data_IF_318068314384
#
_entry.id   IF_318068314384
#
_cell.length_a   1.000
_cell.length_b   1.000
_cell.length_c   1.000
_cell.angle_alpha   90.00
_cell.angle_beta   90.00
_cell.angle_gamma   90.00
#
_symmetry.space_group_name_H-M   'P 1'
#
loop_
_entity.id
_entity.type
_entity.pdbx_description
1 polymer ?
#
# COMPACT_ATOMS: atom_id res chain seq x y z
N UNK A 1 -5.25 15.51 5.89
CA UNK A 1 -5.80 14.88 5.19
C UNK A 1 -7.32 14.73 5.50
N UNK A 2 -8.14 15.48 5.29
CA UNK A 2 -9.56 15.67 5.87
C UNK A 2 -9.99 14.43 5.16
N UNK A 3 -11.34 14.13 5.62
CA UNK A 3 -12.66 12.79 5.78
C UNK A 3 -11.25 11.46 5.43
N UNK A 4 -10.20 11.06 6.54
CA UNK A 4 -9.25 10.41 6.44
C UNK A 4 -10.30 9.28 7.23
N UNK A 5 -10.55 8.13 6.35
CA UNK A 5 -11.30 6.70 7.41
C UNK A 5 -9.96 5.80 7.63
N UNK A 6 -10.43 4.74 8.86
CA UNK A 6 -10.00 4.38 9.41
C UNK A 6 -11.09 2.80 9.16
N UNK A 7 -10.71 1.36 8.83
CA UNK A 7 -11.07 0.47 8.58
C UNK A 7 -10.82 -0.37 9.45
N UNK A 8 -11.40 -0.69 10.35
CA UNK A 8 -10.77 -1.13 11.82
C UNK A 8 -11.39 -2.50 12.09
N UNK A 9 -11.04 -4.06 12.54
CA UNK A 9 -11.25 -4.60 13.09
C UNK A 9 -12.26 -4.69 14.68
N UNK A 10 -13.55 -5.13 14.60
CA UNK A 10 -13.79 -5.09 15.88
C UNK A 10 -13.62 -5.72 16.93
N UNK A 11 -13.08 -7.15 16.91
CA UNK A 11 -12.22 -7.28 17.91
C UNK A 11 -10.71 -7.06 17.85
N UNK A 12 -9.83 -6.95 18.72
CA UNK A 12 -8.49 -6.54 18.37
C UNK A 12 -7.84 -7.94 17.60
N UNK A 13 -7.11 -7.70 16.10
CA UNK A 13 -5.98 -8.40 16.16
C UNK A 13 -4.73 -6.99 15.34
N UNK A 14 -3.75 -8.06 15.34
CA UNK A 14 -2.84 -7.68 15.44
C UNK A 14 -2.03 -6.80 14.24
N UNK A 15 -1.85 -5.86 13.77
CA UNK A 15 -1.26 -5.05 12.54
C UNK A 15 -0.16 -5.94 12.08
N UNK A 16 0.18 -6.91 12.60
CA UNK A 16 1.20 -7.40 12.20
C UNK A 16 1.21 -9.06 11.16
N UNK A 17 -0.73 -9.08 10.87
CA UNK A 17 -1.35 -10.19 10.61
C UNK A 17 -1.63 -9.66 9.07
N UNK A 18 -1.47 -10.72 8.24
CA UNK A 18 -2.08 -10.62 6.64
C UNK A 18 -3.10 -10.36 6.48
N UNK A 19 -3.28 -9.43 5.72
CA UNK A 19 -5.00 -8.94 5.36
C UNK A 19 -5.84 -10.17 4.81
N UNK A 20 -7.00 -10.67 5.12
CA UNK A 20 -7.93 -11.36 5.01
C UNK A 20 -8.87 -10.91 3.55
N UNK A 21 -9.70 -12.09 3.36
CA UNK A 21 -11.04 -11.64 2.12
C UNK A 21 -11.73 -10.63 3.13
N UNK A 22 -12.15 -10.91 4.42
CA UNK A 22 -12.75 -10.09 5.43
C UNK A 22 -12.83 -8.53 5.03
N UNK A 23 -11.43 -8.16 5.41
CA UNK A 23 -10.47 -6.88 5.09
C UNK A 23 -10.43 -6.08 3.17
N UNK A 24 -10.40 -6.61 2.76
CA UNK A 24 -10.68 -6.75 1.39
C UNK A 24 -12.44 -6.39 0.92
N UNK A 25 -13.07 -7.40 1.54
CA UNK A 25 -14.69 -6.78 1.54
C UNK A 25 -15.07 -5.56 2.07
N UNK A 26 -14.49 -5.31 3.10
CA UNK A 26 -14.57 -4.02 3.50
C UNK A 26 -14.04 -3.16 2.73
N UNK A 27 -12.77 -3.08 2.62
CA UNK A 27 -12.12 -2.24 1.26
C UNK A 27 -13.26 -2.19 0.24
N UNK A 28 -13.64 -2.75 -0.37
CA UNK A 28 -14.01 -2.57 -1.41
C UNK A 28 -15.21 -2.38 -1.57
N UNK A 29 -16.34 -2.58 -0.32
CA UNK A 29 -17.47 -1.71 0.12
C UNK A 29 -17.29 0.16 -0.01
N UNK A 30 -16.08 0.33 1.17
CA UNK A 30 -15.45 1.82 0.97
C UNK A 30 -15.19 2.18 0.18
N UNK A 31 -14.40 1.58 -0.91
CA UNK A 31 -13.97 2.16 -2.08
C UNK A 31 -15.06 2.54 -3.24
N UNK A 32 -16.21 1.65 -2.88
CA UNK A 32 -17.56 1.47 -4.36
C UNK A 32 -18.24 3.31 -3.53
N UNK A 33 -17.75 3.77 -2.20
CA UNK A 33 -19.05 4.58 -2.52
C UNK A 33 -18.24 6.12 -3.03
N UNK A 34 -16.53 6.27 -2.71
CA UNK A 34 -16.22 7.46 -3.57
C UNK A 34 -14.80 6.70 -3.79
N UNK A 35 -14.33 7.83 -4.98
CA UNK A 35 -13.07 7.42 -5.33
C UNK A 35 -12.18 7.88 -4.32
N UNK A 36 -10.92 6.69 -4.16
CA UNK A 36 -10.09 7.16 -2.75
C UNK A 36 -8.70 5.85 -2.75
N UNK A 37 -8.03 6.23 -2.01
CA UNK A 37 -6.69 5.49 -2.04
C UNK A 37 -7.25 4.54 -0.74
N UNK A 38 -7.36 3.19 -0.72
CA UNK A 38 -6.75 2.46 0.48
C UNK A 38 -5.41 2.03 0.48
N UNK A 39 -4.69 2.21 1.61
CA UNK A 39 -3.75 1.52 2.13
C UNK A 39 -3.09 0.65 3.78
N UNK A 40 -2.46 -0.06 3.42
CA UNK A 40 -2.46 -0.60 4.50
C UNK A 40 -0.40 -0.68 5.09
N UNK A 41 -0.02 -0.34 6.54
CA UNK A 41 1.21 -0.65 6.73
C UNK A 41 1.15 -1.85 7.82
N UNK A 42 1.82 -3.05 6.77
CA UNK A 42 2.05 -4.00 7.14
C UNK A 42 3.41 -4.35 8.55
N UNK A 43 3.27 -4.16 10.03
CA UNK A 43 4.49 -3.81 11.04
C UNK A 43 5.27 -2.62 10.96
N UNK A 44 5.83 -2.07 11.82
CA UNK A 44 6.44 -1.04 12.39
C UNK A 44 6.97 -0.71 11.59
N UNK A 45 7.74 -1.48 11.05
CA UNK A 45 9.24 -0.75 9.85
C UNK A 45 8.42 -0.45 8.47
N UNK A 46 7.02 -0.35 8.28
CA UNK A 46 6.01 0.01 7.28
C UNK A 46 5.30 1.38 7.81
N UNK A 47 5.73 1.79 8.60
CA UNK A 47 5.04 3.11 9.18
C UNK A 47 3.90 2.49 9.56
N UNK A 48 3.76 1.48 10.43
CA UNK A 48 2.36 1.17 11.79
C UNK A 48 2.37 1.99 12.88
N UNK A 49 1.63 2.69 13.11
CA UNK A 49 1.57 3.51 14.73
C UNK A 49 0.83 2.79 15.71
N UNK A 50 -0.05 1.82 15.46
CA UNK A 50 -1.33 1.65 16.14
C UNK A 50 -1.09 -0.25 15.91
N UNK A 51 -1.36 -0.72 17.04
CA UNK A 51 -0.98 -2.46 16.75
C UNK A 51 -2.63 -2.91 16.84
N UNK A 52 -3.73 -2.23 16.68
CA UNK A 52 -4.86 -2.66 16.43
C UNK A 52 -4.96 -2.79 14.68
N UNK A 53 -5.51 -4.22 14.34
CA UNK A 53 -5.27 -3.91 12.58
C UNK A 53 -6.53 -3.09 12.11
N UNK A 54 -5.84 -2.43 11.41
CA UNK A 54 -6.94 -1.11 10.28
C UNK A 54 -6.47 -0.91 9.23
N UNK A 55 -6.80 -0.50 8.16
CA UNK A 55 -6.82 -0.30 6.46
C UNK A 55 -7.55 1.47 6.93
N UNK A 56 -6.57 2.00 5.82
CA UNK A 56 -6.27 3.36 5.87
C UNK A 56 -7.45 3.57 4.63
N UNK A 57 -8.24 4.92 4.63
CA UNK A 57 -8.96 4.78 3.29
C UNK A 57 -8.94 6.24 3.70
N UNK A 58 -8.34 7.13 2.12
CA UNK A 58 -8.31 8.40 2.51
C UNK A 58 -8.89 8.96 0.63
N UNK A 59 -9.79 9.73 0.94
CA UNK A 59 -10.48 10.19 -0.79
C UNK A 59 -9.80 10.76 -1.95
N UNK A 60 -9.51 10.89 -3.02
CA UNK A 60 -8.78 11.66 -3.71
C UNK A 60 -9.65 12.83 -4.73
N UNK A 61 -8.38 13.60 -5.04
CA UNK A 61 -7.41 13.65 -5.16
C UNK A 61 -6.21 13.98 -4.08
N UNK A 62 -5.24 13.66 -3.74
CA UNK A 62 -4.26 13.81 -3.15
C UNK A 62 -3.68 15.31 -2.70
N UNK A 63 -3.40 16.10 -4.27
CA UNK A 63 -3.25 17.19 -4.56
C UNK A 63 -4.26 17.82 -4.86
N UNK A 64 -4.42 19.33 -4.81
CA UNK A 64 -4.75 19.97 -5.08
C UNK A 64 -5.24 20.36 -6.93
N UNK A 65 -3.74 20.31 -7.28
CA UNK A 65 -3.40 20.51 -8.43
C UNK A 65 -1.76 19.04 -9.59
N UNK A 66 -2.32 19.01 -10.54
CA UNK A 66 -1.73 17.49 -10.97
C UNK A 66 -2.60 16.81 -11.43
N UNK A 67 -1.93 15.21 -11.59
CA UNK A 67 -2.74 13.95 -11.26
C UNK A 67 -3.18 13.24 -9.88
N UNK A 68 -4.25 13.21 -9.65
CA UNK A 68 -5.24 12.72 -8.11
C UNK A 68 -4.22 12.04 -7.56
N UNK A 69 -3.65 10.65 -8.16
CA UNK A 69 -2.48 10.39 -6.91
C UNK A 69 -1.26 10.79 -7.89
N UNK A 70 0.36 11.62 -7.21
CA UNK A 70 1.38 12.20 -7.65
C UNK A 70 2.10 10.98 -8.28
N UNK A 71 2.03 9.69 -8.32
CA UNK A 71 2.61 8.42 -8.86
C UNK A 71 1.78 7.91 -9.87
N UNK A 72 0.69 8.46 -10.45
CA UNK A 72 -0.64 7.72 -10.89
C UNK A 72 0.15 7.77 -12.80
N UNK A 73 1.30 8.80 -13.06
CA UNK A 73 2.19 8.53 -14.33
C UNK A 73 2.97 7.42 -14.26
N UNK A 74 3.79 7.18 -13.13
CA UNK A 74 4.46 6.31 -12.67
C UNK A 74 3.73 4.71 -12.89
N UNK A 75 2.53 4.61 -12.42
CA UNK A 75 1.60 3.68 -12.45
C UNK A 75 1.27 3.54 -14.16
N UNK A 76 0.85 4.31 -14.87
CA UNK A 76 0.93 4.66 -16.43
C UNK A 76 1.47 3.76 -17.13
N UNK A 77 3.49 3.77 -16.79
CA UNK A 77 4.19 3.39 -17.71
C UNK A 77 4.37 1.47 -17.00
N UNK A 78 3.42 1.27 -15.97
CA UNK A 78 3.88 -0.02 -15.81
C UNK A 78 4.11 -1.43 -16.83
N UNK A 79 4.89 -2.15 -16.63
CA UNK A 79 5.00 -3.18 -17.47
C UNK A 79 4.53 -4.82 -16.88
N UNK A 80 3.64 -5.30 -17.19
CA UNK A 80 2.93 -6.26 -17.27
C UNK A 80 3.77 -7.70 -17.89
N UNK A 81 3.80 -9.08 -16.66
CA UNK A 81 4.20 -10.02 -17.36
C UNK A 81 3.12 -10.60 -16.76
N UNK A 82 2.02 -11.17 -17.74
CA UNK A 82 0.81 -11.94 -16.87
C UNK A 82 -0.14 -10.94 -15.88
N UNK A 83 -0.33 -11.50 -14.82
CA UNK A 83 -1.31 -10.55 -14.15
C UNK A 83 -0.66 -9.52 -13.00
N UNK A 84 1.02 -9.40 -13.05
CA UNK A 84 1.97 -9.11 -12.40
C UNK A 84 2.16 -8.28 -12.78
N UNK A 85 2.66 -6.99 -12.49
CA UNK A 85 3.52 -5.91 -13.38
C UNK A 85 4.70 -5.50 -12.78
N UNK A 86 5.81 -4.22 -12.77
CA UNK A 86 6.82 -3.37 -12.41
C UNK A 86 6.64 -2.11 -12.86
N UNK A 87 7.14 -1.15 -12.11
CA UNK A 87 7.32 0.40 -13.04
C UNK A 87 8.39 0.35 -12.96
N UNK A 88 8.88 0.63 -14.45
CA UNK A 88 10.35 0.87 -14.57
C UNK A 88 10.71 1.81 -13.67
N UNK A 89 10.26 2.86 -13.56
CA UNK A 89 11.05 4.26 -12.65
C UNK A 89 11.45 3.53 -11.09
N UNK A 90 10.64 3.12 -10.48
CA UNK A 90 10.86 2.18 -9.55
C UNK A 90 12.15 1.73 -8.93
N UNK A 91 13.10 2.79 -8.72
CA UNK A 91 14.65 1.83 -8.44
C UNK A 91 14.43 0.84 -7.01
N UNK A 92 13.51 0.22 -6.49
CA UNK A 92 13.56 -0.88 -5.27
C UNK A 92 12.31 -1.52 -6.05
N UNK A 93 12.75 -2.95 -4.84
CA UNK A 93 11.39 -4.16 -5.19
C UNK A 93 9.83 -3.56 -4.79
N UNK A 94 9.22 -4.23 -5.55
CA UNK A 94 8.17 -4.01 -5.80
C UNK A 94 6.93 -4.91 -6.31
N UNK A 95 5.69 -4.65 -6.57
CA UNK A 95 4.82 -5.50 -7.68
C UNK A 95 3.38 -4.63 -7.58
N UNK A 96 3.26 -4.40 -8.91
CA UNK A 96 1.64 -3.89 -9.04
C UNK A 96 0.98 -4.41 -9.96
N UNK A 97 -0.41 -5.37 -9.85
CA UNK A 97 -1.51 -5.85 -10.26
C UNK A 97 -2.56 -4.83 -10.54
N UNK A 98 -3.22 -5.19 -12.11
CA UNK A 98 -4.85 -4.60 -12.31
C UNK A 98 -5.37 -4.98 -11.12
N UNK A 99 -6.42 -4.18 -10.98
CA UNK A 99 -8.16 -4.85 -10.48
C UNK A 99 -9.03 -4.65 -11.43
N UNK A 100 -9.89 -5.72 -11.76
CA UNK A 100 -10.69 -5.03 -12.42
C UNK A 100 -12.23 -5.70 -11.72
N UNK A 101 -13.05 -4.56 -11.41
CA UNK A 101 -14.22 -4.52 -10.53
C UNK A 101 -15.31 -5.73 -11.81
N UNK A 102 -14.97 -6.02 -13.01
CA UNK A 102 -15.86 -7.10 -13.79
C UNK A 102 -15.36 -8.31 -13.33
N UNK A 103 -14.26 -8.87 -12.52
CA UNK A 103 -13.93 -10.11 -12.57
C UNK A 103 -15.38 -10.87 -11.55
N UNK A 104 -16.01 -10.36 -10.71
CA UNK A 104 -16.57 -10.58 -10.10
C UNK A 104 -18.29 -10.59 -10.22
N UNK A 105 -19.13 -11.28 -9.43
CA UNK A 105 -20.55 -11.30 -9.56
C UNK A 105 -20.83 -10.32 -8.80
N UNK A 106 -20.28 -10.84 -6.93
CA UNK A 106 -20.84 -10.55 -5.98
C UNK A 106 -19.78 -9.77 -5.20
N UNK A 107 -19.55 -8.69 -4.23
CA UNK A 107 -19.18 -8.65 -3.66
C UNK A 107 -18.28 -9.15 -2.49
N UNK A 108 -18.58 -9.97 -1.97
CA UNK A 108 -17.86 -11.35 -1.98
C UNK A 108 -16.56 -12.05 -2.78
N UNK A 109 -17.03 -12.42 -4.06
CA UNK A 109 -16.20 -12.80 -5.28
C UNK A 109 -15.20 -11.76 -5.38
N UNK A 110 -15.51 -10.69 -5.14
CA UNK A 110 -14.88 -9.69 -5.72
C UNK A 110 -13.35 -9.26 -4.40
N UNK A 111 -13.96 -9.72 -3.27
CA UNK A 111 -12.81 -9.61 -1.94
C UNK A 111 -12.18 -11.11 -2.14
N UNK A 112 -12.37 -12.21 -2.50
CA UNK A 112 -12.00 -13.14 -2.59
C UNK A 112 -10.33 -13.32 -3.93
N UNK A 113 -11.39 -12.70 -5.12
CA UNK A 113 -10.05 -12.28 -5.98
C UNK A 113 -8.75 -11.66 -6.28
N UNK A 114 -9.73 -10.39 -5.20
CA UNK A 114 -8.47 -9.67 -4.57
C UNK A 114 -7.94 -10.28 -3.80
N UNK A 115 -8.07 -10.85 -2.43
CA UNK A 115 -6.95 -11.32 -1.81
C UNK A 115 -6.30 -12.31 -2.16
N UNK A 116 -6.38 -13.07 -3.65
CA UNK A 116 -5.64 -14.01 -4.07
C UNK A 116 -4.70 -13.29 -4.97
N UNK A 117 -5.15 -12.04 -5.33
CA UNK A 117 -4.29 -10.40 -6.57
C UNK A 117 -2.93 -10.27 -5.12
N UNK A 118 -3.62 -9.93 -3.64
CA UNK A 118 -3.28 -9.55 -2.69
C UNK A 118 -1.44 -11.17 -2.27
N UNK A 119 -2.04 -12.20 -2.16
CA UNK A 119 -1.24 -13.06 -2.20
C UNK A 119 0.14 -13.39 -3.35
N UNK A 120 -0.50 -13.01 -4.49
CA UNK A 120 0.12 -13.16 -5.62
C UNK A 120 1.43 -12.04 -5.55
N UNK A 121 0.97 -10.70 -5.23
CA UNK A 121 2.03 -9.77 -5.11
C UNK A 121 2.87 -10.04 -3.87
N UNK A 122 2.17 -10.40 -3.17
CA UNK A 122 3.50 -10.87 -1.84
C UNK A 122 4.31 -12.27 -1.95
N UNK A 123 3.90 -12.84 -3.12
CA UNK A 123 4.90 -13.76 -3.58
C UNK A 123 5.58 -13.46 -4.60
N UNK A 124 5.13 -12.17 -5.34
CA UNK A 124 6.41 -11.70 -6.48
C UNK A 124 7.10 -10.68 -5.73
N UNK A 125 7.16 -10.53 -4.35
CA UNK A 125 8.14 -9.46 -3.38
C UNK A 125 8.83 -9.85 -2.74
N UNK A 126 8.80 -11.40 -2.76
CA UNK A 126 9.76 -12.41 -1.82
C UNK A 126 9.06 -12.44 -0.27
N UNK A 127 7.65 -11.84 -0.09
CA UNK A 127 7.25 -12.13 1.17
C UNK A 127 5.46 -13.34 1.04
N UNK A 128 6.14 -14.51 0.94
CA UNK A 128 4.94 -15.42 0.75
C UNK A 128 4.29 -15.64 2.46
N UNK A 129 3.01 -15.82 2.20
CA UNK A 129 2.93 -16.34 3.29
C UNK A 129 3.26 -17.90 3.08
N UNK A 130 3.53 -18.36 4.56
CA UNK A 130 3.85 -20.02 5.06
C UNK A 130 1.95 -20.19 5.02
N UNK A 131 2.31 -21.29 4.32
CA UNK A 131 0.87 -22.18 4.33
C UNK A 131 0.83 -23.30 5.08
N UNK A 132 2.28 -23.63 5.62
CA UNK A 132 2.37 -24.74 6.95
C UNK A 132 2.03 -23.93 8.15
N UNK A 133 2.12 -22.48 8.79
CA UNK A 133 1.53 -21.67 9.78
C UNK A 133 0.45 -21.60 9.77
N UNK A 134 0.10 -22.22 11.11
CA UNK A 134 -1.50 -21.95 11.46
C UNK A 134 -1.89 -19.74 12.13
N UNK A 135 -0.39 -19.78 12.17
CA UNK A 135 -0.69 -18.34 12.56
C UNK A 135 -0.76 -17.28 11.07
N UNK A 136 -1.66 -16.13 10.62
CA UNK A 136 -1.49 -15.70 10.26
C UNK A 136 -0.59 -14.38 10.37
N UNK A 137 0.64 -14.42 10.55
CA UNK A 137 1.33 -13.60 11.05
C UNK A 137 2.12 -13.28 9.59
N UNK A 138 2.58 -11.79 9.55
CA UNK A 138 3.52 -11.49 8.09
C UNK A 138 5.00 -12.06 8.84
N UNK A 139 5.29 -12.03 7.13
CA UNK A 139 6.89 -12.67 7.21
C UNK A 139 7.73 -11.66 7.16
N UNK A 140 7.37 -10.20 6.67
CA UNK A 140 8.14 -9.07 6.50
C UNK A 140 6.89 -7.94 6.75
N UNK A 141 7.97 -6.76 6.66
CA UNK A 141 7.63 -5.20 6.73
C UNK A 141 6.72 -5.31 5.35
N UNK A 142 5.60 -4.27 5.05
CA UNK A 142 5.20 -4.29 3.54
C UNK A 142 4.36 -2.89 3.44
N UNK A 143 4.12 -1.83 3.24
CA UNK A 143 2.93 -0.96 2.20
C UNK A 143 2.25 -1.65 1.31
N UNK A 144 1.10 -1.76 1.12
CA UNK A 144 -0.15 -1.92 0.49
C UNK A 144 -0.64 -0.95 0.07
N UNK A 145 -0.62 -0.19 -1.39
CA UNK A 145 -1.48 0.61 -2.03
C UNK A 145 -3.01 0.05 -2.48
N UNK A 146 -4.29 0.28 -2.43
CA UNK A 146 -4.85 -0.06 -3.23
C UNK A 146 -5.87 1.03 -4.04
N UNK A 147 -6.33 0.85 -5.32
CA UNK A 147 -7.04 1.48 -5.60
C UNK A 147 -8.42 1.00 -6.11
N UNK A 148 -10.07 1.31 -6.68
CA UNK A 148 -10.67 0.14 -7.91
C UNK A 148 -10.15 -0.40 -8.98
N UNK A 149 -8.75 -0.07 -9.43
CA UNK A 149 -8.06 -0.59 -10.31
C UNK A 149 -6.45 -0.79 -10.48
N UNK A 150 -6.26 -0.95 -9.69
CA UNK A 150 -4.58 -1.50 -9.29
C UNK A 150 -4.42 -1.74 -7.72
N UNK A 151 -3.71 -2.56 -7.37
CA UNK A 151 -2.70 -2.84 -6.17
C UNK A 151 -1.21 -2.56 -6.55
N UNK A 152 -0.61 -2.08 -5.27
CA UNK A 152 1.03 -2.52 -5.65
C UNK A 152 1.04 -2.53 -3.91
N UNK A 153 2.30 -3.29 -4.04
CA UNK A 153 2.88 -3.97 -2.64
C UNK A 153 4.61 -3.49 -2.52
N UNK A 154 4.67 -2.77 -1.38
CA UNK A 154 6.07 -2.27 -1.88
C UNK A 154 6.94 -3.24 0.01
N UNK A 155 7.23 -4.11 -0.17
CA UNK A 155 8.62 -4.45 1.00
C UNK A 155 9.16 -3.22 1.45
N UNK A 156 9.41 -3.03 2.89
CA UNK A 156 9.86 -2.24 3.84
C UNK A 156 11.09 -3.08 4.84
N UNK A 157 12.45 -1.84 4.50
CA UNK A 157 13.62 -2.10 5.17
C UNK A 157 13.77 -1.34 6.39
N UNK A 158 12.98 -0.47 6.68
CA UNK A 158 13.17 0.84 7.56
C UNK A 158 11.93 1.39 7.56
N UNK A 159 11.78 2.00 8.64
CA UNK A 159 10.66 3.54 9.01
C UNK A 159 10.41 4.30 8.48
N UNK A 160 11.79 4.83 8.52
CA UNK A 160 12.28 6.53 8.61
C UNK A 160 13.17 6.96 7.69
N UNK A 161 13.51 7.51 6.68
CA UNK A 161 14.96 8.01 6.36
C UNK A 161 15.23 9.13 7.08
N UNK A 162 16.37 8.96 7.80
CA UNK A 162 16.57 9.78 8.68
C UNK A 162 15.55 10.11 9.78
N UNK A 163 14.73 11.37 9.77
CA UNK A 163 13.63 11.92 10.39
C UNK A 163 12.75 11.81 10.04
N UNK A 164 13.01 11.94 8.47
CA UNK A 164 11.53 12.17 8.06
C UNK A 164 10.64 10.52 7.80
N UNK A 165 9.31 10.17 8.85
CA UNK A 165 8.68 9.33 8.32
C UNK A 165 8.12 8.77 7.10
N UNK A 166 8.62 7.50 6.84
CA UNK A 166 8.04 7.34 5.44
C UNK A 166 6.57 5.61 5.76
N UNK A 167 5.70 5.95 5.30
CA UNK A 167 4.56 5.17 5.23
C UNK A 167 3.98 4.69 3.67
N UNK A 168 3.05 4.25 3.80
CA UNK A 168 2.07 3.98 2.21
C UNK A 168 1.79 4.97 1.63
N UNK A 169 1.45 6.40 2.44
CA UNK A 169 1.51 7.82 1.94
C UNK A 169 2.56 8.08 0.86
N UNK A 170 4.32 7.71 1.58
CA UNK A 170 5.42 8.19 0.89
C UNK A 170 5.62 7.76 -0.34
N UNK A 171 4.89 6.44 -0.53
CA UNK A 171 4.60 5.46 -1.87
C UNK A 171 3.82 6.24 -2.92
N UNK A 172 2.93 6.51 -2.30
CA UNK A 172 2.12 6.97 -3.35
C UNK A 172 2.40 8.56 -4.11
N UNK A 173 4.04 9.31 -3.46
CA UNK A 173 4.46 10.33 -3.66
C UNK A 173 3.77 11.58 -2.80
N UNK A 174 3.38 11.12 -1.77
CA UNK A 174 3.07 12.37 -0.92
C UNK A 174 3.79 12.23 0.36
N UNK A 175 5.10 12.71 0.39
CA UNK A 175 5.90 12.56 1.60
C UNK A 175 5.11 13.98 2.91
N UNK A 176 5.32 13.65 3.78
CA UNK A 176 5.30 14.49 4.79
C UNK A 176 6.33 14.73 5.66
N UNK A 177 6.68 16.06 5.56
CA UNK A 177 7.66 16.96 6.15
C UNK A 177 6.93 17.99 7.44
N UNK A 178 7.56 17.48 8.71
CA UNK A 178 7.35 18.44 10.27
C UNK A 178 7.40 19.92 10.15
N UNK A 179 9.07 20.00 9.44
CA UNK A 179 9.59 21.25 9.74
C UNK A 179 10.78 21.74 8.63
N UNK A 180 11.21 22.46 8.55
CA UNK A 180 12.00 23.31 7.37
C UNK A 180 13.18 22.63 7.21
N UNK A 181 14.04 21.64 8.34
CA UNK A 181 15.11 20.94 7.79
C UNK A 181 14.51 19.61 7.24
N UNK A 182 13.71 18.68 7.90
CA UNK A 182 13.11 17.51 6.74
C UNK A 182 12.87 18.28 5.22
N UNK A 183 12.19 19.24 5.25
CA UNK A 183 11.94 19.68 3.86
C UNK A 183 12.86 19.85 3.19
N UNK A 184 14.26 20.60 3.68
CA UNK A 184 15.78 20.47 2.91
C UNK A 184 16.18 19.43 3.09
N UNK A 185 15.89 18.22 3.78
CA UNK A 185 16.53 16.66 3.34
C UNK A 185 16.07 16.34 2.28
N UNK A 186 14.31 16.95 1.94
CA UNK A 186 13.65 15.91 1.38
C UNK A 186 14.28 16.47 0.34
N UNK A 187 14.42 18.20 -0.25
CA UNK A 187 14.74 18.50 -1.46
C UNK A 187 16.39 18.65 -2.01
N UNK A 188 17.43 18.44 -1.00
CA UNK A 188 18.15 17.68 -1.12
C UNK A 188 18.80 16.18 -1.77
N UNK A 189 17.82 15.24 -0.89
CA UNK A 189 17.75 13.92 -1.42
C UNK A 189 17.19 13.49 -2.50
N UNK A 190 15.77 14.28 -2.84
CA UNK A 190 14.94 14.06 -3.64
C UNK A 190 13.65 12.98 -3.20
N UNK A 191 12.57 12.73 -3.52
CA UNK A 191 11.52 11.62 -3.07
C UNK A 191 12.34 10.31 -3.39
N UNK A 192 12.53 10.28 -4.81
CA UNK A 192 12.90 8.86 -5.29
C UNK A 192 14.03 8.31 -4.70
N UNK A 193 14.97 8.72 -4.46
CA UNK A 193 15.87 8.34 -3.76
C UNK A 193 15.86 8.13 -1.85
N UNK A 194 14.91 8.96 -1.36
CA UNK A 194 14.07 8.62 -0.03
C UNK A 194 13.39 7.35 0.16
N UNK A 195 12.27 6.95 -1.06
CA UNK A 195 11.63 5.82 -0.87
C UNK A 195 12.56 5.07 -1.42
N UNK A 196 14.21 4.69 -2.20
CA UNK A 196 14.45 3.38 -2.59
C UNK A 196 15.61 3.28 -0.93
N UNK A 197 15.72 4.26 -0.29
CA UNK A 197 16.56 4.16 0.86
C UNK A 197 15.62 3.71 2.04
N UNK A 198 14.65 3.68 1.87
CA UNK A 198 13.47 2.52 3.29
C UNK A 198 12.12 1.42 2.78
N UNK A 199 12.83 1.00 1.45
CA UNK A 199 12.57 -0.05 0.74
C UNK A 199 13.29 -1.00 0.65
N UNK A 200 12.84 -2.44 0.46
CA UNK A 200 14.01 -3.58 0.05
C UNK A 200 14.23 -3.25 -1.70
N UNK A 201 15.88 -3.83 -1.90
CA UNK A 201 16.34 -3.79 -3.41
C UNK A 201 16.19 -4.78 -3.84
#
# INVERSE_FOLDING_TARGET
VDHHLLIVTRSFEEQETWLTVQDFEAMGRCLREFEGLAFYNGRKLAGASQRHKHLQLIPLPLTPQGPKIPIEPAIASAKFQGAIGTIPSFPFVHAIARLDPRWAKSPLEAAVATNQCYHDLLRAVGLPRDESSSSNKQSGAYNLLATRKWMLIVPRSQEDFQSIPVNSLGFAGALLVRNEQQMQILKDCGPINILKSVACL
#
